data_IF_478795872642
#
_entry.id   IF_478795872642
#
_cell.length_a   1.000
_cell.length_b   1.000
_cell.length_c   1.000
_cell.angle_alpha   90.00
_cell.angle_beta   90.00
_cell.angle_gamma   90.00
#
_symmetry.space_group_name_H-M   'P 1'
#
loop_
_entity.id
_entity.type
_entity.pdbx_description
1 polymer ?
#
# COMPACT_ATOMS: atom_id res chain seq x y z
N UNK A 1 -11.89 34.23 -22.24
CA UNK A 1 -11.11 33.69 -22.06
C UNK A 1 -10.54 32.60 -21.25
N UNK A 2 -11.11 30.96 -22.20
CA UNK A 2 -11.32 29.62 -21.62
C UNK A 2 -9.90 29.48 -21.01
N UNK A 3 -9.94 29.45 -19.55
CA UNK A 3 -8.72 28.52 -18.97
C UNK A 3 -8.59 27.46 -19.54
N UNK A 4 -7.66 27.08 -19.47
CA UNK A 4 -7.27 25.50 -19.79
C UNK A 4 -7.55 24.67 -18.73
N UNK A 5 -8.27 23.21 -18.81
CA UNK A 5 -8.46 22.26 -17.62
C UNK A 5 -6.70 21.99 -16.90
N UNK A 6 -6.62 23.06 -15.59
CA UNK A 6 -5.53 22.38 -15.04
C UNK A 6 -5.48 20.73 -15.17
N UNK A 7 -4.13 20.28 -15.63
CA UNK A 7 -3.55 19.01 -15.10
C UNK A 7 -4.04 18.59 -14.05
N UNK A 8 -4.94 17.71 -14.15
CA UNK A 8 -5.45 17.32 -12.92
C UNK A 8 -4.37 16.65 -12.19
N UNK A 9 -3.01 16.19 -11.26
CA UNK A 9 -2.29 15.57 -10.84
C UNK A 9 -2.66 14.11 -10.94
N UNK A 10 -2.13 13.35 -12.06
CA UNK A 10 -2.72 12.40 -12.05
C UNK A 10 -2.08 11.42 -10.68
N UNK A 11 -3.48 11.40 -9.54
CA UNK A 11 -3.51 11.01 -8.45
C UNK A 11 -2.96 9.24 -8.75
N UNK A 12 -1.26 9.56 -8.38
CA UNK A 12 -0.82 7.85 -8.99
C UNK A 12 -1.30 7.14 -7.87
N UNK A 13 -2.41 6.27 -7.97
CA UNK A 13 -2.44 5.14 -7.12
C UNK A 13 -1.99 4.26 -6.98
N UNK A 14 -1.32 4.71 -5.17
CA UNK A 14 -0.84 3.75 -4.99
C UNK A 14 -0.90 2.28 -4.84
N UNK A 15 -0.12 1.43 -5.45
CA UNK A 15 -0.61 0.34 -5.66
C UNK A 15 -0.96 -0.34 -3.93
N UNK A 16 -2.17 -1.09 -4.45
CA UNK A 16 -2.57 -1.70 -2.80
C UNK A 16 -2.02 -3.21 -2.71
N UNK A 17 -0.93 -3.51 -2.14
CA UNK A 17 -0.10 -4.56 -2.04
C UNK A 17 -0.95 -6.13 -1.49
N UNK A 18 -1.18 -7.36 -1.74
CA UNK A 18 -1.49 -8.37 -1.05
C UNK A 18 -0.04 -8.09 0.54
N UNK A 19 -0.52 -9.12 1.13
CA UNK A 19 0.36 -9.42 2.33
C UNK A 19 2.12 -10.65 1.32
N UNK A 20 1.39 -11.05 0.30
CA UNK A 20 2.28 -11.82 -0.66
C UNK A 20 3.21 -11.17 -1.37
N UNK A 21 2.57 -10.13 -2.45
CA UNK A 21 3.38 -8.69 -2.69
C UNK A 21 4.23 -8.01 -2.07
N UNK A 22 3.68 -7.68 -0.69
CA UNK A 22 4.43 -6.98 0.26
C UNK A 22 5.57 -7.76 0.64
N UNK A 23 5.81 -9.10 0.85
CA UNK A 23 6.83 -9.80 1.19
C UNK A 23 7.71 -10.04 0.32
N UNK A 24 7.42 -10.09 -0.85
CA UNK A 24 8.11 -10.36 -2.20
C UNK A 24 8.90 -8.86 -2.65
N UNK A 25 8.05 -7.29 -2.59
CA UNK A 25 8.87 -6.50 -2.23
C UNK A 25 9.96 -6.00 -1.67
N UNK A 26 9.62 -6.14 -0.06
CA UNK A 26 10.78 -5.95 1.14
C UNK A 26 11.30 -7.30 1.30
N UNK A 27 11.33 -8.10 1.00
CA UNK A 27 12.23 -9.34 0.91
C UNK A 27 12.30 -10.14 2.29
N UNK A 28 11.50 -9.80 2.61
CA UNK A 28 11.21 -10.30 4.21
C UNK A 28 9.65 -11.93 4.33
N UNK A 29 10.14 -12.39 5.40
CA UNK A 29 9.14 -13.45 5.85
C UNK A 29 7.60 -13.27 5.99
N UNK A 30 6.84 -14.03 5.86
CA UNK A 30 5.59 -13.85 5.95
C UNK A 30 5.33 -13.97 7.97
N UNK A 31 6.19 -14.16 8.37
CA UNK A 31 6.27 -13.73 9.88
C UNK A 31 6.84 -12.37 9.90
N UNK A 32 7.51 -12.26 9.52
CA UNK A 32 8.01 -10.90 9.58
C UNK A 32 6.81 -9.71 9.65
N UNK A 33 5.75 -9.80 8.37
CA UNK A 33 4.72 -8.81 8.42
C UNK A 33 3.36 -8.99 9.50
N UNK A 34 4.01 -10.41 9.48
CA UNK A 34 2.39 -10.61 11.19
C UNK A 34 2.71 -10.04 12.09
N UNK A 35 3.99 -10.22 12.53
CA UNK A 35 4.64 -9.54 13.89
C UNK A 35 4.39 -7.71 13.99
N UNK A 36 4.45 -7.23 12.57
CA UNK A 36 4.77 -5.94 12.66
C UNK A 36 3.26 -5.62 12.38
N UNK A 37 2.11 -6.16 11.67
CA UNK A 37 0.77 -5.89 12.10
C UNK A 37 0.38 -6.09 13.66
N UNK A 38 1.01 -7.02 14.39
CA UNK A 38 0.79 -7.48 15.72
C UNK A 38 0.75 -6.48 16.79
N UNK A 39 2.34 -6.54 16.86
CA UNK A 39 3.47 -5.64 17.38
C UNK A 39 3.37 -4.53 17.29
N UNK A 40 3.10 -3.81 16.14
CA UNK A 40 3.54 -2.08 15.81
C UNK A 40 2.16 -2.08 15.14
N UNK A 41 1.64 -1.04 16.20
CA UNK A 41 -0.19 -0.56 15.39
C UNK A 41 0.39 0.83 14.69
N UNK A 42 1.09 1.38 14.90
CA UNK A 42 1.67 2.23 13.72
C UNK A 42 1.42 1.86 12.22
N UNK A 43 2.38 0.83 12.11
CA UNK A 43 2.14 0.29 11.13
C UNK A 43 1.19 -0.50 10.58
N UNK A 44 0.07 -1.00 11.52
CA UNK A 44 -1.23 -1.90 11.22
C UNK A 44 -1.59 -0.67 10.86
N UNK A 45 -2.26 1.16 11.73
CA UNK A 45 -2.59 1.70 11.19
C UNK A 45 -2.60 2.19 9.80
N UNK A 46 -1.61 2.54 9.74
CA UNK A 46 -1.12 3.50 8.20
C UNK A 46 -0.73 2.66 7.36
N UNK A 47 -0.15 1.47 7.57
CA UNK A 47 0.11 0.32 5.73
C UNK A 47 -1.05 -1.03 5.84
N UNK A 48 -2.24 -0.92 6.91
CA UNK A 48 -2.98 -2.33 6.50
C UNK A 48 -4.33 -1.79 6.39
N UNK A 49 -4.84 -2.01 4.98
CA UNK A 49 -6.50 -1.47 5.14
C UNK A 49 -6.82 -2.64 4.83
N UNK A 50 -8.08 -3.19 5.47
CA UNK A 50 -9.16 -4.17 5.02
C UNK A 50 -10.07 -3.93 4.43
N UNK A 51 -10.24 -4.90 3.38
CA UNK A 51 -11.04 -3.93 2.21
C UNK A 51 -12.49 -5.29 2.34
N UNK A 52 -12.46 -6.11 3.11
CA UNK A 52 -13.40 -6.84 3.60
C UNK A 52 -14.50 -6.48 3.86
N UNK A 53 -15.93 -6.96 3.48
CA UNK A 53 -16.87 -6.31 3.97
C UNK A 53 -17.25 -6.86 5.34
N UNK A 54 -17.93 -5.95 6.31
CA UNK A 54 -17.45 -6.03 7.84
C UNK A 54 -18.38 -8.03 8.08
N UNK A 55 -19.61 -8.16 6.95
CA UNK A 55 -19.97 -9.50 7.46
C UNK A 55 -19.25 -10.76 6.82
N UNK A 56 -18.13 -10.43 6.20
CA UNK A 56 -17.10 -11.20 5.45
C UNK A 56 -16.32 -11.74 6.51
N UNK A 57 -16.22 -13.52 6.67
CA UNK A 57 -15.53 -13.48 7.43
C UNK A 57 -13.62 -13.91 6.95
N UNK A 58 -13.58 -13.40 5.85
CA UNK A 58 -12.18 -13.25 5.13
C UNK A 58 -11.67 -11.67 4.83
N UNK A 59 -11.27 -11.50 5.63
CA UNK A 59 -10.58 -10.29 5.83
C UNK A 59 -9.10 -10.07 4.97
N UNK A 60 -9.83 -9.07 4.05
CA UNK A 60 -8.39 -9.45 3.00
C UNK A 60 -7.67 -8.06 3.40
N UNK A 61 -6.76 -7.80 3.92
CA UNK A 61 -5.75 -6.76 4.41
C UNK A 61 -4.73 -6.50 3.02
N UNK A 62 -5.08 -5.42 2.90
CA UNK A 62 -3.97 -4.78 1.60
C UNK A 62 -2.98 -3.76 2.05
N UNK A 63 -1.72 -3.54 1.42
CA UNK A 63 -0.62 -3.12 2.46
C UNK A 63 -0.26 -1.69 0.95
N UNK A 64 -0.81 -0.20 1.16
CA UNK A 64 -0.90 1.03 0.22
C UNK A 64 1.20 0.83 0.50
N UNK A 65 1.42 0.60 -0.57
CA UNK A 65 2.80 0.36 -0.85
C UNK A 65 3.92 1.97 -0.60
N UNK A 66 3.23 2.84 -0.48
CA UNK A 66 3.40 4.12 -0.71
C UNK A 66 3.59 4.27 1.18
N UNK A 67 2.57 4.05 1.65
CA UNK A 67 2.42 4.49 2.60
C UNK A 67 3.35 3.47 3.77
N UNK A 68 3.54 2.21 3.15
CA UNK A 68 4.71 1.38 4.04
C UNK A 68 6.52 2.03 3.37
N UNK A 69 6.10 2.46 2.53
CA UNK A 69 7.36 2.79 2.28
C UNK A 69 7.57 4.44 3.15
N UNK A 70 6.91 5.25 2.55
CA UNK A 70 7.16 5.84 3.81
C UNK A 70 7.74 6.23 4.98
N UNK A 71 6.67 4.91 5.99
CA UNK A 71 6.89 4.24 7.14
C UNK A 71 8.32 3.89 7.38
N UNK A 72 8.97 2.86 6.50
CA UNK A 72 9.79 2.17 6.62
C UNK A 72 11.03 2.92 5.94
N UNK A 73 11.13 4.56 5.71
CA UNK A 73 12.31 5.41 4.84
C UNK A 73 12.93 4.65 3.53
N UNK A 74 11.65 3.85 2.94
CA UNK A 74 12.19 3.79 1.59
C UNK A 74 11.80 4.51 0.27
N UNK A 75 13.12 4.96 -0.53
CA UNK A 75 12.78 6.06 -1.42
C UNK A 75 11.91 5.59 -2.25
N UNK A 76 10.80 6.88 -2.96
CA UNK A 76 9.91 6.66 -4.27
C UNK A 76 10.31 5.65 -4.92
N UNK A 77 11.22 6.41 -5.56
CA UNK A 77 11.95 5.25 -6.63
C UNK A 77 12.04 3.81 -6.31
N UNK A 78 12.30 3.52 -5.40
CA UNK A 78 11.74 1.78 -5.40
C UNK A 78 10.62 1.24 -4.55
N UNK A 79 9.47 1.90 -4.56
CA UNK A 79 8.36 1.77 -4.42
C UNK A 79 7.40 0.89 -5.88
N UNK A 80 6.64 -0.05 -5.74
CA UNK A 80 6.16 -0.79 -6.64
C UNK A 80 5.64 0.32 -7.55
N UNK A 81 4.92 0.80 -8.36
CA UNK A 81 4.26 1.52 -9.01
C UNK A 81 3.14 0.90 -10.09
N UNK A 82 1.84 0.58 -9.46
CA UNK A 82 0.75 0.43 -10.48
C UNK A 82 1.55 0.69 -11.87
N UNK A 83 1.86 0.00 -12.83
CA UNK A 83 1.58 -0.16 -14.49
C UNK A 83 0.39 0.39 -15.03
N UNK A 84 -0.19 1.29 -14.69
CA UNK A 84 -1.75 1.59 -15.36
C UNK A 84 -1.06 2.19 -16.98
N UNK A 85 -1.61 1.08 -17.14
CA UNK A 85 -1.55 0.94 -19.08
C UNK A 85 -2.77 2.04 -19.15
N UNK A 86 -1.91 3.51 -19.80
CA UNK A 86 -2.77 4.29 -20.85
C UNK A 86 -3.49 3.96 -21.67
#
# INVERSE_FOLDING_TARGET
>A
MEHPPSPTPLRVASPLLTKTELRAWLKVSDMWIRMRVDDDPEFARRCVIDIATPDSSRRTLRFPARAVADYLGIPDYATPQLATAA
#
